data_IF_026666157573
#
_entry.id   IF_026666157573
#
_cell.length_a   1.000
_cell.length_b   1.000
_cell.length_c   1.000
_cell.angle_alpha   90.00
_cell.angle_beta   90.00
_cell.angle_gamma   90.00
#
_symmetry.space_group_name_H-M   'P 1'
#
loop_
_entity.id
_entity.type
_entity.pdbx_description
1 polymer ?
#
# COMPACT_ATOMS: atom_id res chain seq x y z
N UNK A 1 -52.44 28.90 -44.93
CA UNK A 1 -52.13 27.95 -44.45
C UNK A 1 -51.18 27.53 -43.74
N UNK A 2 -50.30 28.16 -43.14
CA UNK A 2 -48.56 28.11 -42.32
C UNK A 2 -48.75 27.26 -41.52
N UNK A 3 -48.56 25.82 -41.96
CA UNK A 3 -47.77 24.90 -40.60
C UNK A 3 -46.39 25.37 -40.33
N UNK A 4 -46.62 25.55 -38.72
CA UNK A 4 -45.27 25.61 -37.29
C UNK A 4 -44.72 24.12 -37.15
N UNK A 5 -43.90 23.99 -37.62
CA UNK A 5 -42.99 22.78 -37.18
C UNK A 5 -42.40 22.79 -35.68
N UNK A 6 -42.85 22.40 -34.76
CA UNK A 6 -42.17 22.48 -33.34
C UNK A 6 -41.16 21.78 -33.06
N UNK A 7 -40.19 21.74 -33.30
CA UNK A 7 -38.33 20.92 -33.26
C UNK A 7 -38.58 20.84 -31.36
N UNK A 8 -38.73 19.48 -30.83
CA UNK A 8 -38.58 19.29 -29.50
C UNK A 8 -36.92 18.84 -29.89
N UNK A 9 -36.12 19.52 -29.01
CA UNK A 9 -34.75 19.11 -29.10
C UNK A 9 -34.49 18.42 -27.51
N UNK A 10 -34.85 17.03 -27.65
CA UNK A 10 -34.42 16.18 -26.39
C UNK A 10 -32.96 16.15 -25.87
N UNK A 11 -32.70 17.02 -25.01
CA UNK A 11 -31.47 17.07 -24.24
C UNK A 11 -30.97 15.94 -23.22
N UNK A 12 -30.05 14.56 -23.58
CA UNK A 12 -29.85 13.88 -23.28
C UNK A 12 -28.85 14.27 -22.05
N UNK A 13 -29.25 14.23 -21.02
CA UNK A 13 -28.47 14.56 -19.12
C UNK A 13 -27.51 13.01 -19.17
N UNK A 14 -26.57 13.03 -19.89
CA UNK A 14 -25.75 11.41 -19.32
C UNK A 14 -24.96 11.92 -18.02
N UNK A 15 -25.67 11.81 -17.14
CA UNK A 15 -25.39 10.88 -15.95
C UNK A 15 -23.93 9.99 -16.14
N UNK A 16 -22.93 10.85 -15.63
CA UNK A 16 -22.06 10.24 -15.02
C UNK A 16 -21.78 9.62 -13.82
N UNK A 17 -22.63 8.83 -13.21
CA UNK A 17 -22.72 8.24 -12.33
C UNK A 17 -21.04 7.88 -11.98
N UNK A 18 -20.90 8.25 -10.33
CA UNK A 18 -19.41 7.93 -10.02
C UNK A 18 -19.28 6.33 -10.16
N UNK A 19 -18.00 6.16 -10.97
CA UNK A 19 -18.00 4.52 -10.77
C UNK A 19 -17.66 4.24 -8.80
N UNK A 20 -18.31 3.44 -8.44
CA UNK A 20 -18.49 3.04 -7.32
C UNK A 20 -17.75 1.39 -7.29
N UNK A 21 -16.94 1.55 -8.09
CA UNK A 21 -16.10 0.90 -7.00
C UNK A 21 -15.42 0.60 -5.55
N UNK A 22 -16.38 0.83 -4.73
CA UNK A 22 -16.30 0.81 -3.41
C UNK A 22 -15.83 -0.52 -3.08
N UNK A 23 -14.12 0.02 -2.72
CA UNK A 23 -13.31 -1.37 -2.61
C UNK A 23 -13.97 -2.21 -1.31
N UNK A 24 -14.33 -3.30 -1.83
CA UNK A 24 -14.48 -4.26 -1.13
C UNK A 24 -13.49 -4.31 -0.17
N UNK A 25 -13.82 -4.37 1.35
CA UNK A 25 -13.64 -4.28 2.18
C UNK A 25 -11.76 -5.49 2.42
N UNK A 26 -10.61 -4.37 1.89
CA UNK A 26 -9.52 -4.68 1.86
C UNK A 26 -8.36 -4.56 3.57
N UNK A 27 -7.81 -5.82 3.78
CA UNK A 27 -6.75 -5.23 5.13
C UNK A 27 -5.09 -5.46 3.93
N UNK A 28 -4.48 -4.12 4.71
CA UNK A 28 -3.37 -4.01 4.62
C UNK A 28 -2.40 -4.05 6.04
N UNK A 29 -1.53 -5.11 5.33
CA UNK A 29 -0.74 -5.67 6.11
C UNK A 29 0.39 -5.35 5.68
N UNK A 30 1.67 -4.39 6.45
CA UNK A 30 2.35 -3.71 6.13
C UNK A 30 3.88 -4.06 7.10
N UNK A 31 5.01 -4.44 6.55
CA UNK A 31 6.17 -4.52 7.43
C UNK A 31 7.69 -3.90 7.06
N UNK A 32 8.06 -2.68 8.09
CA UNK A 32 9.17 -2.49 7.07
C UNK A 32 10.25 -3.11 8.40
N UNK A 33 11.57 -3.46 8.01
CA UNK A 33 12.56 -4.05 8.22
C UNK A 33 13.81 -3.53 8.64
N UNK A 34 14.38 -3.60 9.29
CA UNK A 34 16.13 -3.53 9.01
C UNK A 34 16.64 -3.56 10.86
N UNK A 35 17.37 -2.58 11.01
CA UNK A 35 17.37 -2.55 12.90
C UNK A 35 16.37 -2.55 13.40
N UNK A 36 15.47 -2.67 13.23
CA UNK A 36 14.22 -2.63 13.96
C UNK A 36 13.00 -3.04 13.44
N UNK A 37 12.20 -3.81 13.63
CA UNK A 37 10.90 -3.95 12.84
C UNK A 37 9.68 -3.38 13.18
N UNK A 38 9.04 -3.20 12.27
CA UNK A 38 7.69 -2.36 12.24
C UNK A 38 6.39 -3.03 11.78
N UNK A 39 5.50 -3.97 12.70
CA UNK A 39 4.14 -4.64 11.93
C UNK A 39 3.43 -3.21 12.21
N UNK A 40 2.49 -3.49 11.01
CA UNK A 40 1.47 -2.37 10.75
C UNK A 40 -0.10 -3.38 10.28
N UNK A 41 -0.72 -3.45 10.61
CA UNK A 41 -1.95 -3.86 9.94
C UNK A 41 -3.21 -2.73 10.23
N UNK A 42 -4.07 -2.96 9.19
CA UNK A 42 -5.08 -1.83 8.99
C UNK A 42 -6.43 -2.61 8.30
N UNK A 43 -7.65 -2.29 8.80
CA UNK A 43 -8.78 -2.58 7.90
C UNK A 43 -9.21 -1.66 7.11
N UNK A 44 -10.70 -2.74 6.34
CA UNK A 44 -10.98 -1.61 5.74
C UNK A 44 -11.26 -0.43 6.36
N UNK A 45 -12.34 -0.21 7.29
CA UNK A 45 -12.47 0.98 8.19
C UNK A 45 -11.28 1.90 8.83
N UNK A 46 -9.96 1.28 8.28
CA UNK A 46 -9.26 2.33 8.91
C UNK A 46 -9.00 2.02 10.26
N UNK A 47 -8.65 1.46 10.99
CA UNK A 47 -8.56 0.77 12.60
C UNK A 47 -7.31 -0.05 12.35
N UNK A 48 -6.21 0.29 12.55
CA UNK A 48 -5.00 -0.10 12.75
C UNK A 48 -4.20 -0.33 14.13
N UNK A 49 -3.71 -1.20 13.82
CA UNK A 49 -2.82 -2.01 15.04
C UNK A 49 -1.20 -1.83 14.33
N UNK A 50 -0.33 -1.42 15.14
CA UNK A 50 0.84 -1.87 15.26
C UNK A 50 1.98 -2.63 16.55
N UNK A 51 2.87 -2.67 15.52
CA UNK A 51 3.85 -3.96 16.82
C UNK A 51 5.52 -3.67 16.17
N UNK A 52 5.63 -2.53 17.05
CA UNK A 52 7.40 -1.85 17.19
C UNK A 52 8.47 -2.77 18.13
N UNK A 53 9.30 -3.16 17.54
CA UNK A 53 10.63 -4.12 17.89
C UNK A 53 11.58 -3.69 18.33
N UNK A 54 11.44 -1.86 17.82
CA UNK A 54 13.01 -1.21 17.59
C UNK A 54 13.22 -0.72 19.82
N UNK A 55 12.49 -0.33 20.63
CA UNK A 55 12.41 0.18 22.15
C UNK A 55 12.42 -0.88 23.00
N UNK A 56 12.18 -2.26 22.69
CA UNK A 56 11.77 -3.51 23.67
C UNK A 56 11.94 -4.89 23.03
N UNK A 57 12.50 -5.88 23.50
CA UNK A 57 12.72 -7.42 23.15
C UNK A 57 11.39 -7.43 22.56
N UNK A 58 10.05 -7.60 24.01
CA UNK A 58 9.08 -7.47 23.23
C UNK A 58 7.80 -6.98 22.90
N UNK A 59 8.85 -5.44 22.16
CA UNK A 59 8.12 -4.52 21.36
C UNK A 59 7.59 -3.79 21.84
N UNK A 60 6.79 -3.03 21.50
CA UNK A 60 5.38 -1.57 22.19
C UNK A 60 4.73 -2.12 21.24
N UNK A 61 3.52 -2.00 21.51
CA UNK A 61 2.21 -2.85 20.47
C UNK A 61 1.32 -1.39 21.34
N UNK A 62 0.07 -1.01 19.72
CA UNK A 62 -0.86 0.24 19.99
C UNK A 62 -1.89 -0.36 19.09
N UNK A 63 -2.89 0.60 19.04
CA UNK A 63 -3.55 0.75 17.82
C UNK A 63 -3.46 2.10 17.61
N UNK A 64 -3.88 2.72 16.56
CA UNK A 64 -4.86 3.99 15.70
C UNK A 64 -5.76 3.89 15.08
N UNK A 65 -6.32 5.06 14.80
CA UNK A 65 -7.61 5.43 14.11
C UNK A 65 -7.17 6.34 12.38
N UNK A 66 -7.24 5.84 11.61
CA UNK A 66 -6.98 6.56 9.80
C UNK A 66 -8.57 7.33 9.85
N UNK A 67 -8.85 8.15 9.48
CA UNK A 67 -9.99 8.89 8.74
C UNK A 67 -10.25 8.16 7.22
N UNK A 68 -11.36 8.44 6.98
CA UNK A 68 -11.73 7.80 5.54
C UNK A 68 -10.23 8.48 4.39
N UNK A 69 -10.05 10.15 4.76
CA UNK A 69 -9.10 10.67 4.01
C UNK A 69 -7.72 10.23 3.95
N UNK A 70 -7.58 10.12 5.00
CA UNK A 70 -5.89 9.42 5.40
C UNK A 70 -5.78 8.28 4.72
N UNK A 71 -7.19 7.29 5.17
CA UNK A 71 -6.96 5.77 4.41
C UNK A 71 -6.52 5.87 2.91
N UNK A 72 -7.44 6.92 2.30
CA UNK A 72 -7.54 6.70 0.64
C UNK A 72 -6.36 7.19 0.55
N UNK A 73 -5.82 8.53 0.92
CA UNK A 73 -4.07 8.73 0.77
C UNK A 73 -3.39 8.16 0.44
N UNK A 74 -3.45 7.37 1.91
CA UNK A 74 -2.63 5.80 1.96
C UNK A 74 -2.69 4.96 1.01
N UNK A 75 -3.65 4.54 0.92
CA UNK A 75 -3.86 3.55 -0.38
C UNK A 75 -3.62 4.34 -1.90
N UNK A 76 -3.79 5.70 -2.34
CA UNK A 76 -2.99 6.39 -3.57
C UNK A 76 -1.72 6.42 -3.45
N UNK A 77 -1.18 6.65 -2.56
CA UNK A 77 0.29 6.28 -2.01
C UNK A 77 1.11 4.98 -2.57
N UNK A 78 0.44 4.03 -2.38
CA UNK A 78 0.51 2.56 -2.18
C UNK A 78 0.27 2.08 -3.77
N UNK A 79 -0.67 2.83 -4.61
CA UNK A 79 -0.99 2.14 -5.25
C UNK A 79 0.10 1.82 -6.66
N UNK A 80 0.84 2.80 -6.74
CA UNK A 80 2.25 2.32 -7.88
C UNK A 80 2.72 0.99 -7.34
N UNK A 81 2.89 0.28 -6.24
CA UNK A 81 3.49 -0.61 -5.61
C UNK A 81 2.27 -1.74 -5.95
N UNK A 82 1.29 -1.92 -5.58
CA UNK A 82 0.06 -2.87 -5.84
C UNK A 82 -0.17 -2.87 -7.45
N UNK A 83 0.48 -2.27 -8.38
CA UNK A 83 0.75 -2.74 -9.44
C UNK A 83 1.40 -3.25 -9.78
N UNK A 84 2.65 -3.78 -9.06
CA UNK A 84 3.67 -4.51 -9.40
C UNK A 84 3.49 -5.76 -8.53
N UNK A 85 2.33 -5.80 -7.84
CA UNK A 85 2.30 -7.02 -6.57
C UNK A 85 1.76 -7.91 -7.39
N UNK A 86 2.63 -9.04 -6.68
CA UNK A 86 1.88 -10.61 -7.10
C UNK A 86 1.24 -11.62 -6.52
N UNK A 87 0.58 -12.10 -6.76
CA UNK A 87 -0.48 -13.27 -5.74
C UNK A 87 0.33 -14.07 -4.62
N UNK A 88 -0.48 -13.64 -3.33
CA UNK A 88 0.60 -13.91 -2.07
C UNK A 88 0.18 -15.67 -1.98
N UNK A 89 1.35 -16.48 -1.96
CA UNK A 89 1.23 -17.82 -1.62
C UNK A 89 2.41 -17.98 -0.64
N UNK A 90 2.49 -18.70 0.51
CA UNK A 90 3.85 -19.00 1.47
C UNK A 90 4.90 -19.16 0.20
N UNK A 91 5.15 -19.73 -0.94
CA UNK A 91 5.78 -19.96 -2.00
C UNK A 91 6.84 -18.65 -2.64
N UNK A 92 5.47 -17.92 -2.70
CA UNK A 92 5.84 -16.42 -3.51
C UNK A 92 6.64 -15.88 -2.51
N UNK A 93 5.88 -15.80 -1.14
CA UNK A 93 6.88 -14.67 -0.43
C UNK A 93 8.23 -15.47 0.20
N UNK A 94 8.79 -16.67 -0.10
CA UNK A 94 10.00 -16.96 -0.02
C UNK A 94 10.57 -16.32 -1.59
N UNK A 95 9.95 -16.75 -2.84
CA UNK A 95 11.06 -16.82 -3.73
C UNK A 95 11.20 -14.79 -3.61
N UNK A 96 9.99 -14.58 -3.32
CA UNK A 96 10.72 -12.75 -3.54
C UNK A 96 11.61 -12.69 -2.64
N UNK A 97 11.95 -13.07 -1.80
CA UNK A 97 13.18 -12.97 -1.26
C UNK A 97 14.74 -13.38 -1.68
N UNK A 98 14.54 -14.12 -2.48
CA UNK A 98 15.59 -15.06 -3.06
C UNK A 98 15.62 -13.78 -4.45
N UNK A 99 14.82 -13.68 -4.94
CA UNK A 99 14.62 -13.18 -6.39
C UNK A 99 14.36 -11.23 -6.30
N UNK A 100 14.56 -11.00 -5.29
CA UNK A 100 14.18 -9.19 -5.19
C UNK A 100 15.65 -8.43 -5.48
N UNK A 101 16.28 -9.07 -5.37
CA UNK A 101 17.71 -8.80 -5.94
C UNK A 101 18.63 -9.61 -7.09
N UNK A 102 18.56 -9.29 -8.28
CA UNK A 102 18.94 -10.14 -8.91
C UNK A 102 20.60 -10.21 -9.26
N UNK A 103 21.33 -11.30 -9.66
CA UNK A 103 22.71 -11.39 -9.40
C UNK A 103 23.64 -10.67 -9.80
N UNK A 104 24.59 -9.62 -9.83
CA UNK A 104 25.40 -8.89 -9.94
C UNK A 104 25.04 -7.06 -10.33
N UNK A 105 23.92 -6.86 -9.46
CA UNK A 105 23.35 -6.10 -8.94
C UNK A 105 23.94 -5.62 -8.00
N UNK A 106 24.42 -4.57 -7.59
CA UNK A 106 24.92 -4.38 -6.41
C UNK A 106 23.86 -3.97 -4.83
N UNK A 107 24.58 -4.62 -4.03
CA UNK A 107 23.88 -4.74 -2.78
C UNK A 107 24.60 -4.54 -1.66
N UNK A 108 23.39 -3.92 -0.44
CA UNK A 108 23.80 -3.64 0.73
C UNK A 108 23.25 -4.30 1.40
N UNK A 109 23.68 -5.07 2.65
CA UNK A 109 23.68 -5.85 3.44
C UNK A 109 23.16 -5.40 4.65
N UNK A 110 21.82 -5.62 5.34
CA UNK A 110 21.00 -4.82 6.66
C UNK A 110 20.32 -3.86 6.05
N UNK A 111 20.51 -3.22 4.86
CA UNK A 111 19.61 -2.50 4.60
C UNK A 111 17.91 -2.61 5.34
N UNK A 112 17.24 -3.49 5.05
CA UNK A 112 16.14 -3.77 5.82
C UNK A 112 15.28 -3.75 4.12
N UNK A 113 13.78 -3.75 4.76
CA UNK A 113 12.86 -4.16 3.45
C UNK A 113 11.67 -3.22 3.81
N UNK A 114 10.31 -2.99 2.70
CA UNK A 114 9.72 -3.20 2.89
C UNK A 114 8.57 -3.73 2.56
N UNK A 115 7.96 -4.45 3.09
CA UNK A 115 6.40 -5.48 3.09
C UNK A 115 5.14 -5.42 3.10
N UNK A 116 4.40 -5.52 2.14
CA UNK A 116 2.61 -4.75 1.97
C UNK A 116 2.30 -5.77 1.14
N UNK A 117 1.02 -6.54 2.03
CA UNK A 117 0.00 -6.90 1.61
C UNK A 117 -1.23 -6.83 1.39
N UNK A 118 -1.76 -7.01 0.14
CA UNK A 118 -3.52 -6.70 0.19
C UNK A 118 -4.57 -8.01 0.20
N UNK A 119 -4.97 -7.67 1.41
CA UNK A 119 -6.12 -8.73 1.53
C UNK A 119 -7.57 -8.05 1.38
N UNK A 120 -8.29 -8.96 0.62
CA UNK A 120 -9.84 -8.70 0.05
C UNK A 120 -10.20 -10.13 0.04
N UNK A 121 -11.87 -10.29 0.00
CA UNK A 121 -12.89 -11.82 -0.73
C UNK A 121 -11.92 -12.36 -1.91
N UNK A 122 -11.36 -11.04 -3.38
CA UNK A 122 -11.46 -11.54 -4.75
C UNK A 122 -9.98 -10.98 -4.83
N UNK A 123 -9.35 -10.79 -3.69
CA UNK A 123 -7.65 -10.69 -3.96
C UNK A 123 -6.63 -10.69 -2.97
N UNK A 124 -5.72 -11.34 -2.92
CA UNK A 124 -4.65 -11.39 -2.28
C UNK A 124 -3.08 -11.25 -2.51
N UNK A 125 -2.55 -10.28 -2.75
CA UNK A 125 -1.47 -9.81 -3.55
C UNK A 125 -0.55 -8.80 -2.34
N UNK A 126 0.81 -9.21 -3.01
CA UNK A 126 1.62 -9.12 -1.84
C UNK A 126 3.05 -7.92 -3.15
N UNK A 127 3.80 -7.11 -2.31
CA UNK A 127 4.87 -6.67 -3.15
C UNK A 127 5.80 -6.64 -1.94
N UNK A 128 7.25 -6.58 -1.97
CA UNK A 128 8.33 -6.48 -1.50
C UNK A 128 9.25 -5.84 -2.16
N UNK A 129 9.84 -4.73 -1.43
CA UNK A 129 11.05 -3.78 -1.55
C UNK A 129 12.40 -4.03 -0.81
N UNK A 130 13.30 -4.63 -1.20
CA UNK A 130 14.72 -5.21 -1.09
C UNK A 130 15.34 -3.69 -0.62
N UNK A 131 15.14 -2.55 0.25
CA UNK A 131 15.98 -1.20 0.18
C UNK A 131 17.71 -1.30 0.20
N UNK A 132 18.16 -2.61 0.15
CA UNK A 132 20.13 -3.12 -0.12
C UNK A 132 20.01 -2.98 -1.49
N UNK A 133 19.11 -3.85 -2.12
CA UNK A 133 19.67 -3.93 -3.54
C UNK A 133 19.33 -2.68 -4.56
N UNK A 134 20.17 -2.32 -5.73
CA UNK A 134 20.40 -1.10 -6.56
C UNK A 134 20.28 -0.24 -5.74
N UNK A 135 20.83 -0.08 -4.69
CA UNK A 135 19.93 1.09 -3.36
C UNK A 135 20.39 2.73 -4.12
N UNK A 136 21.24 2.52 -5.19
CA UNK A 136 21.59 3.69 -5.28
C UNK A 136 20.42 4.70 -5.95
N UNK A 137 20.66 3.47 -7.41
CA UNK A 137 19.19 3.44 -8.19
C UNK A 137 17.47 3.73 -7.57
N UNK A 138 17.70 2.93 -6.33
CA UNK A 138 16.23 2.71 -5.87
C UNK A 138 15.91 3.24 -4.93
N UNK A 139 17.20 4.34 -4.41
CA UNK A 139 16.66 5.50 -3.19
C UNK A 139 15.42 6.23 -3.28
N UNK A 140 14.82 7.13 -4.77
CA UNK A 140 13.56 7.70 -4.67
C UNK A 140 12.57 6.72 -3.96
N UNK A 141 12.28 5.33 -4.42
CA UNK A 141 11.45 4.53 -4.10
C UNK A 141 11.70 4.19 -2.58
N UNK A 142 13.09 3.56 -2.01
CA UNK A 142 13.22 3.29 -0.48
C UNK A 142 13.30 4.36 -0.05
N UNK A 143 12.91 5.66 -0.28
CA UNK A 143 12.59 6.87 0.92
C UNK A 143 11.06 7.02 0.35
N UNK A 144 10.68 6.84 -0.15
CA UNK A 144 8.73 6.93 -0.27
C UNK A 144 8.23 6.02 0.36
N UNK A 145 8.70 4.82 0.13
CA UNK A 145 8.61 4.08 0.80
C UNK A 145 8.20 3.98 2.60
N UNK A 146 9.87 4.33 3.28
CA UNK A 146 9.67 4.81 4.21
C UNK A 146 8.83 6.25 4.82
N UNK A 147 8.89 6.95 4.07
CA UNK A 147 8.04 7.61 4.17
C UNK A 147 6.41 7.22 3.94
N UNK A 148 6.05 6.45 3.86
CA UNK A 148 4.47 6.09 3.74
C UNK A 148 4.35 5.51 5.50
N UNK A 149 5.71 4.82 5.64
CA UNK A 149 5.33 4.09 7.22
C UNK A 149 5.58 5.04 7.99
N UNK A 150 6.36 6.53 7.82
CA UNK A 150 6.30 7.54 8.66
C UNK A 150 5.47 8.46 8.82
N UNK A 151 4.30 8.27 7.42
CA UNK A 151 3.44 8.89 7.66
C UNK A 151 2.12 8.45 8.36
N UNK A 152 2.43 7.40 9.21
CA UNK A 152 1.02 6.29 10.23
C UNK A 152 1.15 7.32 11.43
N UNK A 153 0.51 7.40 12.37
CA UNK A 153 0.02 7.68 13.58
C UNK A 153 0.63 7.02 14.78
N UNK A 154 1.59 6.76 14.56
CA UNK A 154 2.29 5.47 15.57
C UNK A 154 3.51 6.34 15.86
N UNK A 155 4.02 6.57 17.27
CA UNK A 155 3.93 6.94 18.18
C UNK A 155 6.13 6.96 18.19
N UNK A 156 6.17 5.56 17.64
CA UNK A 156 7.67 5.06 18.01
C UNK A 156 8.31 5.50 16.36
N UNK A 157 7.37 5.99 15.11
CA UNK A 157 8.07 6.14 14.01
C UNK A 157 8.15 8.11 13.62
N UNK A 158 8.59 8.91 14.78
CA UNK A 158 8.46 10.02 14.76
C UNK A 158 9.96 10.66 15.28
#
# INVERSE_FOLDING_TARGET
MRALFASFILLFATSCAPDSSEGKHERLEMRLSGWSSLDVVIDAEGNGTYKDSETHPDGTKGGFKLTRVELLELLAKLQPYRKQAVPFSEESAMRFIEQVCPKGVPEVADAGAFYVRWQSADDDVHYLADFGCDHERLADRNGDLRKIVEGLPIPSVR
#
